data_IF_901823713464
#
_entry.id   IF_901823713464
#
_cell.length_a   1.000
_cell.length_b   1.000
_cell.length_c   1.000
_cell.angle_alpha   90.00
_cell.angle_beta   90.00
_cell.angle_gamma   90.00
#
_symmetry.space_group_name_H-M   'P 1'
#
loop_
_entity.id
_entity.type
_entity.pdbx_description
1 polymer ?
#
# COMPACT_ATOMS: atom_id res chain seq x y z
N UNK A 1 13.65 22.93 -0.34
CA UNK A 1 13.26 22.82 1.60
C UNK A 1 12.73 21.06 1.57
N UNK A 2 13.85 20.35 2.11
CA UNK A 2 13.78 18.97 2.21
C UNK A 2 12.14 18.58 2.51
N UNK A 3 12.30 17.41 2.69
CA UNK A 3 10.47 17.08 3.06
C UNK A 3 10.73 16.96 4.69
N UNK A 4 9.89 17.12 5.29
CA UNK A 4 10.27 16.82 6.64
C UNK A 4 9.40 15.54 6.80
N UNK A 5 9.92 14.50 7.17
CA UNK A 5 9.59 13.33 7.23
C UNK A 5 8.73 13.09 8.89
N UNK A 6 7.98 13.61 9.25
CA UNK A 6 7.34 13.28 10.63
C UNK A 6 6.74 12.38 10.13
N UNK A 7 6.45 11.31 11.25
CA UNK A 7 5.91 9.68 11.42
C UNK A 7 4.68 9.99 12.00
N UNK A 8 3.92 11.16 11.41
CA UNK A 8 2.48 11.50 11.74
C UNK A 8 1.52 10.61 10.69
N UNK A 9 1.41 9.40 11.11
CA UNK A 9 0.46 8.73 10.22
C UNK A 9 -0.91 9.14 10.14
N UNK A 10 -1.24 8.67 8.83
CA UNK A 10 -2.55 8.49 8.98
C UNK A 10 -3.48 7.21 8.86
N UNK A 11 -4.16 7.60 9.80
CA UNK A 11 -4.95 6.83 10.50
C UNK A 11 -5.84 6.14 9.59
N UNK A 12 -6.34 4.76 9.53
CA UNK A 12 -7.92 4.69 8.65
C UNK A 12 -8.59 4.40 9.90
N UNK A 13 -9.75 4.96 9.54
CA UNK A 13 -10.98 5.15 10.68
C UNK A 13 -12.13 4.71 9.99
N UNK A 14 -13.02 4.13 10.91
CA UNK A 14 -14.55 3.34 10.79
C UNK A 14 -14.92 4.34 9.97
N UNK A 15 -15.24 5.52 9.27
CA UNK A 15 -15.73 6.35 8.58
C UNK A 15 -15.02 6.45 6.53
N UNK A 16 -13.78 6.05 7.06
CA UNK A 16 -13.04 5.30 5.62
C UNK A 16 -13.32 4.33 5.07
N UNK A 17 -13.86 3.59 6.22
CA UNK A 17 -14.08 2.09 5.64
C UNK A 17 -15.10 2.05 4.97
N UNK A 18 -16.09 2.97 4.60
CA UNK A 18 -17.45 3.15 4.13
C UNK A 18 -17.07 4.04 2.54
N UNK A 19 -15.86 4.40 2.54
CA UNK A 19 -15.69 5.67 1.47
C UNK A 19 -14.49 5.37 0.72
N UNK A 20 -13.65 4.92 1.08
CA UNK A 20 -12.26 4.80 0.93
C UNK A 20 -11.61 3.20 0.05
N UNK A 21 -11.48 3.48 -1.39
CA UNK A 21 -11.02 1.69 -1.67
C UNK A 21 -9.85 1.77 -1.72
N UNK A 22 -9.47 0.59 -1.08
CA UNK A 22 -8.25 0.17 -0.61
C UNK A 22 -7.49 -1.19 -2.14
N UNK A 23 -6.75 -0.31 -2.67
CA UNK A 23 -5.35 -0.90 -3.29
C UNK A 23 -4.89 -2.17 -2.81
N UNK A 24 -4.66 -3.46 -3.38
CA UNK A 24 -4.05 -4.75 -2.99
C UNK A 24 -2.92 -4.35 -4.46
N UNK A 25 -1.68 -4.82 -3.54
CA UNK A 25 -0.54 -5.23 -4.57
C UNK A 25 -0.98 -7.11 -5.18
N UNK A 26 -0.66 -7.24 -6.52
CA UNK A 26 -0.67 -8.29 -7.05
C UNK A 26 0.32 -9.57 -6.04
N UNK A 27 0.21 -10.43 -5.49
CA UNK A 27 1.48 -11.66 -4.71
C UNK A 27 0.79 -13.00 -5.06
N UNK A 28 -0.33 -13.06 -5.16
CA UNK A 28 -0.85 -14.60 -6.50
C UNK A 28 -2.16 -14.39 -6.83
N UNK A 29 -2.37 -14.29 -8.17
CA UNK A 29 -3.25 -14.73 -8.78
C UNK A 29 -4.76 -15.57 -8.38
N UNK A 30 -4.06 -16.78 -8.10
CA UNK A 30 -5.16 -17.80 -7.37
C UNK A 30 -5.75 -17.74 -6.74
N UNK A 31 -5.30 -17.45 -5.06
CA UNK A 31 -5.67 -17.23 -4.37
C UNK A 31 -6.10 -15.89 -3.78
N UNK A 32 -6.04 -14.98 -5.02
CA UNK A 32 -6.53 -13.05 -4.47
C UNK A 32 -7.67 -13.16 -4.79
N UNK A 33 -7.84 -14.16 -5.88
CA UNK A 33 -9.28 -14.08 -6.52
C UNK A 33 -10.49 -14.40 -5.82
N UNK A 34 -10.47 -14.93 -4.88
CA UNK A 34 -11.09 -15.61 -3.94
C UNK A 34 -11.18 -14.61 -2.56
N UNK A 35 -10.30 -13.72 -2.05
CA UNK A 35 -10.33 -12.81 -1.13
C UNK A 35 -11.24 -11.31 -1.68
N UNK A 36 -11.40 -11.13 -2.68
CA UNK A 36 -12.01 -9.87 -3.28
C UNK A 36 -13.82 -10.06 -3.05
N UNK A 37 -13.97 -10.73 -3.36
CA UNK A 37 -15.70 -10.97 -3.10
C UNK A 37 -15.92 -10.95 -1.46
N UNK A 38 -14.86 -12.02 -0.90
CA UNK A 38 -15.06 -11.93 0.84
C UNK A 38 -15.13 -10.35 1.44
N UNK A 39 -14.00 -9.48 0.83
CA UNK A 39 -13.53 -8.48 1.37
C UNK A 39 -14.59 -7.28 1.53
N UNK A 40 -15.39 -7.58 0.21
CA UNK A 40 -16.44 -6.86 -0.56
C UNK A 40 -17.65 -7.43 0.43
N UNK A 41 -17.91 -8.21 0.68
CA UNK A 41 -18.79 -8.84 1.88
C UNK A 41 -18.78 -8.56 3.25
N UNK A 42 -17.53 -8.40 3.55
CA UNK A 42 -16.80 -8.03 4.99
C UNK A 42 -17.28 -5.97 5.06
N UNK A 43 -17.66 -5.45 3.83
CA UNK A 43 -18.00 -4.24 3.53
C UNK A 43 -16.64 -3.60 3.59
N UNK A 44 -15.72 -3.83 2.89
CA UNK A 44 -14.75 -2.91 2.05
C UNK A 44 -14.60 -2.78 0.84
N UNK A 45 -14.40 -1.98 0.00
CA UNK A 45 -14.05 -2.03 -1.41
C UNK A 45 -12.50 -2.36 -1.78
N UNK A 46 -12.00 -3.50 -1.56
CA UNK A 46 -11.00 -4.01 -1.78
C UNK A 46 -11.03 -4.05 -3.74
N UNK A 47 -9.88 -3.29 -4.24
CA UNK A 47 -9.03 -3.45 -5.50
C UNK A 47 -7.87 -4.49 -5.74
N UNK A 48 -8.27 -5.79 -6.65
CA UNK A 48 -6.65 -6.11 -6.85
C UNK A 48 -6.17 -5.49 -7.99
N UNK A 49 -4.84 -5.06 -7.78
CA UNK A 49 -3.99 -4.62 -8.54
C UNK A 49 -3.73 -5.84 -9.76
N UNK A 50 -3.90 -5.44 -11.20
CA UNK A 50 -3.09 -6.61 -12.06
C UNK A 50 -2.14 -6.99 -11.93
N UNK A 51 -1.65 -8.03 -12.82
CA UNK A 51 -0.11 -8.67 -12.19
C UNK A 51 1.18 -7.44 -12.62
N UNK A 52 1.85 -7.44 -11.85
CA UNK A 52 2.96 -6.40 -12.10
C UNK A 52 3.87 -6.05 -13.18
N UNK A 53 3.81 -4.80 -13.71
CA UNK A 53 4.02 -5.20 -15.47
C UNK A 53 6.11 -4.46 -15.08
N UNK A 54 6.84 -3.90 -16.00
CA UNK A 54 8.02 -3.30 -15.83
C UNK A 54 7.80 -1.91 -15.55
N UNK A 55 6.78 -1.51 -16.41
CA UNK A 55 6.78 0.26 -15.76
C UNK A 55 6.28 0.43 -14.09
N UNK A 56 5.69 -0.68 -13.46
CA UNK A 56 5.68 -0.51 -12.12
C UNK A 56 6.76 -0.98 -11.52
N UNK A 57 8.23 -1.69 -11.99
CA UNK A 57 9.47 -2.11 -11.58
C UNK A 57 10.45 -0.57 -11.94
N UNK A 58 10.13 0.26 -13.02
CA UNK A 58 11.07 1.48 -13.03
C UNK A 58 10.25 2.48 -12.43
N UNK A 59 8.82 2.40 -12.02
CA UNK A 59 7.86 3.53 -10.65
C UNK A 59 8.55 2.76 -9.52
N UNK A 60 9.03 1.63 -9.10
CA UNK A 60 9.65 1.20 -7.63
C UNK A 60 10.80 2.07 -7.73
N UNK A 61 11.79 1.08 -8.95
CA UNK A 61 13.09 2.06 -8.99
C UNK A 61 13.27 3.43 -8.84
N UNK A 62 12.31 4.54 -8.96
CA UNK A 62 12.15 5.90 -8.73
C UNK A 62 12.48 6.21 -7.35
N UNK A 63 11.28 5.55 -6.81
CA UNK A 63 11.21 5.91 -5.27
C UNK A 63 11.54 5.35 -3.96
N UNK A 64 12.59 3.88 -4.56
CA UNK A 64 12.86 3.02 -3.89
C UNK A 64 14.46 3.42 -4.14
N UNK A 65 15.50 3.04 -3.20
CA UNK A 65 17.30 2.73 -3.15
C UNK A 65 17.07 1.30 -3.65
N UNK A 66 18.07 1.03 -4.69
CA UNK A 66 18.47 0.09 -5.39
C UNK A 66 18.51 -1.29 -4.57
N UNK A 67 19.00 -0.94 -2.89
CA UNK A 67 19.41 -1.58 -1.88
C UNK A 67 18.51 -2.52 -1.72
N UNK A 68 17.24 -2.31 -1.65
CA UNK A 68 15.86 -2.71 -1.44
C UNK A 68 15.89 -4.44 -2.24
N UNK A 69 15.17 -5.27 -1.50
CA UNK A 69 14.79 -6.05 -1.96
C UNK A 69 14.18 -6.38 -3.18
N UNK A 70 14.12 -6.61 -4.51
CA UNK A 70 13.58 -6.91 -5.04
C UNK A 70 11.71 -6.60 -5.03
N UNK A 71 11.54 -8.18 -4.18
CA UNK A 71 9.58 -7.88 -3.96
C UNK A 71 9.55 -6.23 -3.68
N UNK A 72 9.93 -5.61 -2.89
CA UNK A 72 9.98 -4.46 -2.14
C UNK A 72 9.41 -3.24 -3.35
N UNK A 73 10.45 -3.54 -4.82
CA UNK A 73 10.52 -2.51 -5.33
C UNK A 73 9.19 -2.54 -6.34
N UNK A 74 8.89 -4.09 -6.43
CA UNK A 74 7.88 -4.27 -7.30
C UNK A 74 6.58 -4.13 -6.80
N UNK A 75 6.42 -4.51 -5.54
CA UNK A 75 4.96 -4.01 -4.50
C UNK A 75 4.75 -2.34 -4.15
N UNK A 76 5.71 -1.89 -4.25
CA UNK A 76 5.85 -0.35 -4.00
C UNK A 76 5.55 0.24 -5.01
N UNK A 77 6.59 0.05 -6.21
CA UNK A 77 6.56 0.11 -7.59
C UNK A 77 4.90 -0.10 -8.27
N UNK A 78 4.09 -1.19 -7.70
CA UNK A 78 2.97 -1.25 -8.31
C UNK A 78 1.81 -0.54 -7.65
N UNK A 79 2.12 -0.19 -6.08
CA UNK A 79 0.79 0.77 -5.56
C UNK A 79 1.16 1.85 -5.93
N UNK A 80 2.49 2.57 -6.33
CA UNK A 80 2.52 3.92 -6.13
C UNK A 80 2.42 4.08 -8.05
N UNK A 81 2.81 3.08 -9.19
CA UNK A 81 1.97 3.07 -10.59
C UNK A 81 0.53 4.07 -10.25
N UNK A 82 0.32 2.53 -9.68
CA UNK A 82 -1.79 2.79 -9.51
C UNK A 82 -2.26 4.56 -8.87
N UNK A 83 -1.54 4.65 -8.25
CA UNK A 83 -1.60 6.16 -7.48
C UNK A 83 -1.48 7.14 -8.68
N UNK A 84 -0.10 6.71 -9.01
CA UNK A 84 -0.10 8.13 -10.09
C UNK A 84 -0.59 7.77 -10.84
N UNK A 85 -1.61 6.78 -11.58
CA UNK A 85 -2.17 6.54 -12.75
C UNK A 85 -3.47 7.87 -13.34
N UNK A 86 -3.70 8.70 -11.91
CA UNK A 86 -4.91 9.77 -12.54
C UNK A 86 -6.39 8.37 -12.44
N UNK A 87 -5.98 7.10 -12.48
CA UNK A 87 -7.73 6.68 -12.34
C UNK A 87 -8.16 6.19 -10.95
N UNK A 88 -7.74 6.78 -9.46
CA UNK A 88 -8.38 6.67 -8.29
C UNK A 88 -7.86 7.87 -7.65
N UNK A 89 -9.18 8.15 -6.85
CA UNK A 89 -9.34 9.61 -5.98
C UNK A 89 -8.43 9.48 -5.04
N UNK A 90 -7.03 10.28 -4.84
CA UNK A 90 -5.94 9.87 -4.12
C UNK A 90 -6.74 10.37 -2.35
N UNK A 91 -7.41 11.33 -2.45
CA UNK A 91 -7.99 11.66 -0.97
C UNK A 91 -9.44 10.32 -0.32
N UNK A 92 -9.62 9.26 -0.98
CA UNK A 92 -10.28 8.43 -0.72
C UNK A 92 -9.82 6.68 -1.22
N UNK A 93 -8.43 7.04 -1.39
CA UNK A 93 -7.76 5.98 -1.70
C UNK A 93 -6.88 5.24 -0.63
N UNK A 94 -6.71 4.28 -0.13
CA UNK A 94 -5.85 3.41 0.88
C UNK A 94 -5.56 2.41 -0.14
N UNK A 95 -3.84 1.97 0.71
CA UNK A 95 -3.28 1.18 -0.12
C UNK A 95 -2.98 0.15 1.01
N UNK A 96 -2.89 -1.37 1.02
CA UNK A 96 -2.80 -2.10 1.94
C UNK A 96 -1.39 -2.82 1.69
N UNK A 97 -0.42 -3.33 2.55
CA UNK A 97 0.87 -4.11 2.43
C UNK A 97 0.81 -5.53 3.75
N UNK A 98 1.63 -6.66 3.57
CA UNK A 98 1.69 -7.61 4.41
C UNK A 98 3.17 -6.57 5.38
N UNK A 99 2.83 -6.93 6.70
CA UNK A 99 4.10 -6.61 7.37
C UNK A 99 4.20 -7.64 8.39
N UNK A 100 5.30 -8.92 8.52
CA UNK A 100 5.56 -9.65 9.20
C UNK A 100 6.16 -9.46 10.68
N UNK A 101 6.44 -8.39 11.07
CA UNK A 101 7.13 -8.27 12.21
C UNK A 101 7.99 -8.94 12.63
N UNK A 102 8.91 -9.58 11.94
CA UNK A 102 10.44 -10.49 12.31
C UNK A 102 11.52 -10.11 11.33
N UNK A 103 12.57 -10.55 11.35
CA UNK A 103 13.50 -10.15 10.80
C UNK A 103 13.62 -10.28 9.33
N UNK A 104 12.48 -10.43 8.47
CA UNK A 104 12.55 -10.29 7.52
C UNK A 104 12.59 -8.87 6.77
N UNK A 105 12.91 -8.64 5.51
CA UNK A 105 12.90 -7.46 4.95
C UNK A 105 11.18 -7.24 4.50
N UNK A 106 10.25 -7.77 4.43
CA UNK A 106 9.13 -7.32 4.54
C UNK A 106 8.92 -6.44 5.31
N UNK A 107 8.94 -6.70 6.46
CA UNK A 107 8.54 -5.64 7.99
C UNK A 107 9.01 -4.47 7.39
N UNK A 108 10.38 -4.03 6.62
CA UNK A 108 10.39 -2.24 5.95
C UNK A 108 9.44 -2.25 4.77
N UNK A 109 8.38 -2.48 4.27
CA UNK A 109 7.94 -2.41 3.10
C UNK A 109 7.14 -1.07 3.46
N UNK A 110 6.44 -0.96 4.04
CA UNK A 110 5.69 -0.22 4.78
C UNK A 110 6.46 1.33 5.27
N UNK A 111 7.68 1.39 5.41
CA UNK A 111 8.46 2.25 5.74
C UNK A 111 8.61 2.95 4.14
N UNK A 112 9.26 1.96 3.11
CA UNK A 112 9.75 2.54 1.74
C UNK A 112 8.62 2.80 0.95
N UNK A 113 7.33 2.49 1.30
CA UNK A 113 5.60 3.03 0.37
C UNK A 113 5.51 4.41 1.29
N UNK A 114 5.83 4.05 2.73
CA UNK A 114 5.36 5.81 3.32
C UNK A 114 6.31 6.67 2.51
N UNK A 115 7.67 6.46 2.69
CA UNK A 115 8.54 7.41 1.97
C UNK A 115 8.54 7.76 0.67
N UNK A 116 7.95 6.81 0.17
CA UNK A 116 7.43 7.22 -1.72
C UNK A 116 6.33 8.20 -1.85
N UNK A 117 5.18 7.81 -1.11
CA UNK A 117 4.05 8.48 -0.47
C UNK A 117 4.63 10.16 -0.33
N UNK A 118 5.14 9.95 0.40
CA UNK A 118 5.85 11.52 0.95
C UNK A 118 6.55 11.98 -0.05
N UNK A 119 7.53 11.12 -0.45
CA UNK A 119 8.46 12.09 -1.61
C UNK A 119 7.72 12.26 -3.34
N UNK A 120 6.30 11.52 -3.53
CA UNK A 120 5.10 11.99 -4.29
C UNK A 120 4.25 12.82 -3.80
N UNK A 121 4.23 13.39 -3.05
CA UNK A 121 3.38 14.78 -2.00
C UNK A 121 1.86 14.12 -1.58
N UNK A 122 1.75 12.87 -1.48
CA UNK A 122 0.53 12.06 -1.20
C UNK A 122 0.77 11.46 0.10
N UNK A 123 1.35 12.02 1.26
CA UNK A 123 1.46 11.48 2.14
C UNK A 123 0.30 11.74 3.09
N UNK A 124 -1.30 12.32 2.54
CA UNK A 124 -2.80 11.90 2.98
C UNK A 124 -3.09 10.36 2.79
N UNK A 125 -2.41 9.22 1.94
CA UNK A 125 -3.09 8.08 1.11
C UNK A 125 -2.66 7.00 2.75
N UNK A 126 -3.66 6.52 3.48
CA UNK A 126 -3.59 6.07 4.45
C UNK A 126 -2.55 4.71 3.83
N UNK A 127 -2.12 3.64 4.76
CA UNK A 127 -1.12 2.82 4.40
C UNK A 127 -1.37 1.71 5.92
N UNK A 128 -2.34 0.86 5.10
CA UNK A 128 -3.08 -0.73 5.47
C UNK A 128 -1.92 -1.50 6.17
N UNK A 129 -1.70 -2.09 7.26
CA UNK A 129 -0.61 -3.15 7.79
C UNK A 129 -1.46 -4.26 8.03
N UNK A 130 -1.34 -5.36 6.83
CA UNK A 130 -1.90 -7.15 7.16
C UNK A 130 -0.91 -7.82 8.17
N UNK A 131 -0.85 -7.60 9.25
CA UNK A 131 -0.36 -7.83 9.86
C UNK A 131 -1.33 -9.32 11.45
N UNK A 132 -0.60 -9.77 12.05
CA UNK A 132 -0.77 -10.83 13.19
C UNK A 132 -0.74 -10.39 14.37
N UNK A 133 0.13 -9.28 14.19
CA UNK A 133 0.88 -8.57 16.06
C UNK A 133 0.25 -7.02 16.12
N UNK A 134 -0.92 -7.07 15.95
CA UNK A 134 -1.32 -5.53 16.58
C UNK A 134 -0.44 -4.64 15.97
N UNK A 135 0.40 -4.82 14.81
CA UNK A 135 1.28 -3.29 15.07
C UNK A 135 0.70 -2.74 13.75
N UNK A 136 1.17 -1.14 13.95
CA UNK A 136 0.21 -0.02 12.74
C UNK A 136 -1.38 0.20 13.08
N UNK A 137 -1.76 -0.11 14.39
CA UNK A 137 -3.18 -0.77 14.28
C UNK A 137 -4.47 1.08 13.67
N UNK A 138 -5.32 0.26 13.19
CA UNK A 138 -5.95 0.98 12.36
C UNK A 138 -7.30 0.77 12.93
N UNK A 139 -7.84 1.66 13.65
CA UNK A 139 -9.78 1.25 13.70
C UNK A 139 -10.43 0.57 13.10
N UNK A 140 -10.59 1.49 11.50
CA UNK A 140 -11.49 1.22 10.90
C UNK A 140 -10.98 -0.39 10.02
N UNK A 141 -10.15 -1.47 10.32
CA UNK A 141 -9.07 -2.06 9.38
C UNK A 141 -8.63 -3.53 10.39
#
# INVERSE_FOLDING_TARGET
>A
KLPTYDYNRVVFTEEMRKTYKILVPQMSPLHFSLLEPVLKNEGYDFEMLPAPTRDDIEVGLKYINNDACYPAIIVVGQLMSALLSGKYDIDKTAVIISQTGGGCRATNYIGYLRKALIDAGMKQVPILSLNASDMERQPGF
#
